data_IF_348485618804
#
_entry.id   IF_348485618804
#
_cell.length_a   1.000
_cell.length_b   1.000
_cell.length_c   1.000
_cell.angle_alpha   90.00
_cell.angle_beta   90.00
_cell.angle_gamma   90.00
#
_symmetry.space_group_name_H-M   'P 1'
#
loop_
_entity.id
_entity.type
_entity.pdbx_description
1 polymer ?
#
# COMPACT_ATOMS: atom_id res chain seq x y z
N UNK A 1 -19.86 -3.26 -20.23
CA UNK A 1 -19.06 -1.67 -19.39
C UNK A 1 -18.94 -1.58 -21.30
N UNK A 2 -18.27 -1.72 -21.74
CA UNK A 2 -18.36 -1.66 -23.62
C UNK A 2 -19.56 -1.65 -24.40
N UNK A 3 -20.32 -2.32 -24.27
CA UNK A 3 -21.62 -2.30 -24.26
C UNK A 3 -22.67 -1.51 -24.10
N UNK A 4 -21.97 -1.01 -22.92
CA UNK A 4 -23.04 0.22 -22.43
C UNK A 4 -22.37 1.87 -22.66
N UNK A 5 -21.14 1.84 -23.72
CA UNK A 5 -20.62 3.13 -24.27
C UNK A 5 -19.44 3.03 -23.54
N UNK A 6 -18.50 2.60 -22.85
CA UNK A 6 -17.40 2.40 -22.16
C UNK A 6 -16.00 2.50 -23.16
N UNK A 7 -15.60 3.52 -23.17
CA UNK A 7 -14.10 3.58 -24.58
C UNK A 7 -13.45 3.40 -24.20
N UNK A 8 -12.60 3.46 -22.94
CA UNK A 8 -11.65 2.62 -21.67
C UNK A 8 -12.47 1.46 -20.67
N UNK A 9 -12.24 0.61 -20.48
CA UNK A 9 -12.43 -0.53 -19.52
C UNK A 9 -10.87 -0.86 -18.27
N UNK A 10 -11.51 -0.12 -17.08
CA UNK A 10 -10.33 -0.72 -16.13
C UNK A 10 -10.39 -1.37 -14.92
N UNK A 11 -9.85 -2.39 -14.87
CA UNK A 11 -9.95 -3.56 -13.76
C UNK A 11 -9.44 -2.62 -12.47
N UNK A 12 -10.17 -2.56 -11.26
CA UNK A 12 -9.58 -2.33 -10.03
C UNK A 12 -9.76 -3.62 -9.47
N UNK A 13 -8.12 -4.22 -8.92
CA UNK A 13 -7.79 -5.27 -8.47
C UNK A 13 -7.19 -5.26 -7.03
N UNK A 14 -7.37 -6.25 -6.59
CA UNK A 14 -6.54 -6.92 -4.86
C UNK A 14 -6.47 -7.74 -4.87
N UNK A 15 -5.95 -8.62 -6.06
CA UNK A 15 -5.47 -10.18 -7.00
C UNK A 15 -4.43 -10.07 -5.97
N UNK A 16 -3.21 -9.24 -6.77
CA UNK A 16 -1.59 -9.50 -5.84
C UNK A 16 -1.20 -9.20 -7.76
N UNK A 17 -0.14 -9.00 -8.05
CA UNK A 17 0.58 -8.42 -9.39
C UNK A 17 0.85 -9.50 -10.02
N UNK A 18 1.13 -11.12 -9.56
CA UNK A 18 1.38 -12.42 -10.81
C UNK A 18 0.21 -12.87 -11.11
N UNK A 19 -0.87 -12.46 -9.74
CA UNK A 19 -2.37 -13.12 -10.43
C UNK A 19 -2.76 -12.30 -11.58
N UNK A 20 -2.84 -10.64 -11.52
CA UNK A 20 -3.04 -9.94 -12.26
C UNK A 20 -2.61 -9.76 -13.68
N UNK A 21 -1.21 -10.27 -13.52
CA UNK A 21 -0.42 -11.09 -14.55
C UNK A 21 -1.25 -11.81 -15.78
N UNK A 22 -1.58 -12.58 -14.80
CA UNK A 22 -1.91 -14.27 -15.55
C UNK A 22 -3.88 -13.68 -15.48
N UNK A 23 -4.04 -12.83 -14.84
CA UNK A 23 -5.56 -12.17 -15.67
C UNK A 23 -5.34 -11.64 -16.98
N UNK A 24 -4.58 -10.67 -16.93
CA UNK A 24 -4.34 -10.17 -18.02
C UNK A 24 -4.07 -10.82 -19.48
N UNK A 25 -3.05 -11.48 -19.09
CA UNK A 25 -3.12 -12.75 -20.21
C UNK A 25 -4.09 -13.60 -20.99
N UNK A 26 -4.96 -14.33 -19.67
CA UNK A 26 -5.77 -14.42 -20.28
C UNK A 26 -7.35 -14.11 -20.83
N UNK A 27 -7.46 -12.58 -20.36
CA UNK A 27 -8.96 -11.69 -20.12
C UNK A 27 -8.88 -11.22 -21.33
N UNK A 28 -9.73 -10.88 -22.12
CA UNK A 28 -9.89 -10.19 -23.28
C UNK A 28 -10.91 -8.83 -23.00
N UNK A 29 -10.67 -7.44 -23.75
CA UNK A 29 -11.66 -6.31 -23.64
C UNK A 29 -11.43 -5.26 -22.20
N UNK A 30 -10.00 -6.36 -21.33
CA UNK A 30 -9.51 -4.80 -20.24
C UNK A 30 -8.67 -4.09 -20.99
N UNK A 31 -8.43 -2.60 -20.83
CA UNK A 31 -6.91 -1.72 -21.02
C UNK A 31 -6.04 -2.20 -19.95
N UNK A 32 -6.70 -1.84 -18.50
CA UNK A 32 -5.76 -1.62 -17.84
C UNK A 32 -6.33 -2.68 -16.24
N UNK A 33 -5.39 -3.00 -15.63
CA UNK A 33 -5.24 -3.48 -14.39
C UNK A 33 -4.66 -2.76 -13.46
N UNK A 34 -5.55 -2.14 -12.60
CA UNK A 34 -4.69 -1.31 -11.20
C UNK A 34 -4.43 -2.31 -9.72
N UNK A 35 -3.84 -2.89 -9.72
CA UNK A 35 -3.41 -4.12 -8.90
C UNK A 35 -2.97 -3.67 -7.34
N UNK A 36 -3.43 -4.06 -6.41
CA UNK A 36 -2.93 -4.18 -4.99
C UNK A 36 -2.55 -5.37 -4.44
N UNK A 37 -2.51 -5.36 -3.33
CA UNK A 37 -2.62 -6.83 -2.42
C UNK A 37 -0.78 -6.89 -2.25
N UNK A 38 -0.10 -7.20 -2.74
CA UNK A 38 1.21 -8.06 -2.75
C UNK A 38 2.40 -6.56 -2.74
N UNK A 39 1.47 -5.63 -2.65
CA UNK A 39 2.54 -4.11 -1.82
C UNK A 39 3.78 -4.00 -3.53
N UNK A 40 3.84 -3.94 -4.37
CA UNK A 40 4.81 -3.79 -5.33
C UNK A 40 4.77 -2.32 -5.69
N UNK A 41 5.66 -1.88 -5.98
CA UNK A 41 5.65 -0.63 -6.71
C UNK A 41 5.99 -1.02 -7.86
N UNK A 42 5.44 -1.11 -8.78
CA UNK A 42 5.85 -1.37 -10.50
C UNK A 42 6.30 0.04 -11.19
N UNK A 43 7.48 0.14 -11.46
CA UNK A 43 8.26 1.56 -12.31
C UNK A 43 7.50 1.93 -13.47
N UNK A 44 7.01 0.92 -14.25
CA UNK A 44 6.88 1.24 -15.51
C UNK A 44 5.38 0.19 -15.57
N UNK A 45 4.19 0.37 -16.27
CA UNK A 45 3.08 -0.59 -16.80
C UNK A 45 3.45 -1.86 -17.33
N UNK A 46 3.18 -2.77 -17.09
CA UNK A 46 3.34 -3.84 -17.60
C UNK A 46 2.33 -4.30 -18.44
N UNK A 47 3.30 -4.57 -20.30
CA UNK A 47 2.30 -4.63 -21.43
C UNK A 47 2.01 -6.28 -21.43
N UNK A 48 0.72 -6.46 -20.98
CA UNK A 48 0.38 -8.31 -21.15
C UNK A 48 -0.22 -7.85 -22.75
N UNK A 49 0.36 -9.29 -22.89
CA UNK A 49 -0.84 -9.17 -24.55
C UNK A 49 -1.77 -10.52 -24.24
N UNK A 50 -2.34 -10.45 -25.25
CA UNK A 50 -3.89 -11.67 -24.71
C UNK A 50 -4.33 -11.56 -26.19
N UNK A 51 -5.15 -12.64 -26.18
CA UNK A 51 -6.01 -12.52 -27.61
C UNK A 51 -6.82 -11.42 -28.53
N UNK A 52 -6.62 -10.24 -26.85
CA UNK A 52 -7.75 -9.35 -27.43
C UNK A 52 -6.38 -7.82 -27.74
N UNK A 53 -5.34 -8.11 -27.79
CA UNK A 53 -4.40 -6.93 -27.79
C UNK A 53 -3.51 -7.22 -26.39
N UNK A 54 -3.11 -6.05 -26.26
CA UNK A 54 -2.80 -5.40 -24.69
C UNK A 54 -3.62 -4.78 -23.56
N UNK A 55 -3.03 -6.03 -22.81
CA UNK A 55 -3.65 -5.01 -21.22
C UNK A 55 -2.40 -4.78 -20.24
N UNK A 56 -2.48 -3.31 -20.27
CA UNK A 56 -1.67 -2.55 -18.84
C UNK A 56 -1.52 -2.97 -17.04
N UNK A 57 -0.91 -3.40 -16.65
CA UNK A 57 -0.56 -3.88 -15.79
C UNK A 57 0.02 -2.72 -14.64
N UNK A 58 -0.49 -2.80 -13.42
CA UNK A 58 0.02 -1.84 -12.85
C UNK A 58 -0.26 -1.89 -11.22
N UNK A 59 0.96 -1.42 -10.61
CA UNK A 59 0.57 -1.52 -9.06
C UNK A 59 1.63 -0.59 -8.10
N UNK A 60 0.80 0.46 -7.52
CA UNK A 60 1.69 1.65 -7.11
C UNK A 60 2.45 1.50 -5.57
N UNK A 61 2.36 0.42 -5.11
CA UNK A 61 2.95 -0.10 -4.02
C UNK A 61 1.74 -0.06 -2.93
N UNK A 62 2.04 0.47 -1.71
CA UNK A 62 1.52 0.36 -0.22
C UNK A 62 1.37 1.50 0.59
N UNK A 63 0.48 1.97 0.97
CA UNK A 63 0.47 3.00 2.08
C UNK A 63 0.92 4.42 1.76
N UNK A 64 0.25 5.13 0.12
CA UNK A 64 0.47 6.18 -0.06
C UNK A 64 1.84 6.12 0.02
N UNK A 65 2.81 5.39 -0.39
CA UNK A 65 4.34 5.57 -0.33
C UNK A 65 4.83 5.93 -1.86
N UNK A 66 3.38 5.89 -3.29
CA UNK A 66 3.47 6.24 -4.54
C UNK A 66 2.07 6.40 -5.10
N UNK A 67 2.36 6.96 -5.82
CA UNK A 67 1.22 7.59 -7.01
C UNK A 67 1.14 7.25 -8.22
N UNK A 68 0.59 6.22 -8.84
CA UNK A 68 0.28 5.96 -9.98
C UNK A 68 -0.03 6.62 -10.66
N UNK A 69 -0.15 7.28 -12.28
CA UNK A 69 -0.51 8.08 -12.56
C UNK A 69 -0.70 7.58 -13.71
N UNK A 70 -1.73 7.31 -14.82
CA UNK A 70 -1.92 6.52 -15.96
C UNK A 70 -3.00 7.66 -16.72
N UNK A 71 -2.23 7.83 -18.01
CA UNK A 71 -2.70 8.81 -19.18
C UNK A 71 -3.24 8.30 -20.07
N UNK A 72 -4.32 8.09 -20.85
CA UNK A 72 -4.88 7.50 -21.83
C UNK A 72 -5.24 8.35 -22.75
N UNK A 73 -4.51 8.75 -24.36
CA UNK A 73 -5.27 9.17 -25.73
C UNK A 73 -5.83 8.37 -26.25
N UNK A 74 -7.23 9.04 -26.13
CA UNK A 74 -8.45 8.53 -26.56
C UNK A 74 -8.97 8.88 -28.03
N UNK A 75 -9.00 8.17 -28.85
CA UNK A 75 -9.48 8.62 -30.30
C UNK A 75 -10.76 7.43 -30.86
N UNK A 76 -11.85 7.79 -31.11
CA UNK A 76 -12.37 7.16 -31.95
C UNK A 76 -12.90 5.92 -31.29
N UNK A 77 -13.24 5.85 -30.13
CA UNK A 77 -13.57 4.89 -28.93
C UNK A 77 -12.23 3.98 -28.70
N UNK A 78 -10.84 4.21 -28.86
CA UNK A 78 -9.47 3.42 -28.99
C UNK A 78 -8.57 4.08 -28.52
N UNK A 79 -7.99 3.56 -27.28
CA UNK A 79 -6.82 4.15 -26.91
C UNK A 79 -5.46 3.67 -28.09
N UNK A 80 -5.42 5.48 -28.34
CA UNK A 80 -4.10 5.42 -29.17
C UNK A 80 -3.17 5.71 -29.05
N UNK A 81 -2.54 6.04 -27.51
CA UNK A 81 -1.12 6.35 -27.11
C UNK A 81 -1.80 6.04 -25.24
N UNK A 82 -0.61 5.87 -24.62
CA UNK A 82 -0.44 6.20 -23.21
C UNK A 82 0.62 6.21 -22.37
N UNK A 83 0.67 7.25 -20.84
CA UNK A 83 1.83 6.90 -20.68
C UNK A 83 1.35 7.00 -18.71
N UNK A 84 2.56 5.96 -18.23
CA UNK A 84 2.45 5.80 -16.68
C UNK A 84 4.25 6.15 -16.31
N UNK A 85 3.59 7.08 -14.70
CA UNK A 85 4.42 7.45 -14.17
C UNK A 85 3.95 7.07 -12.71
N UNK A 86 5.16 6.35 -12.15
CA UNK A 86 5.19 6.21 -10.89
C UNK A 86 5.63 7.13 -9.64
N UNK A 87 4.84 7.77 -8.98
CA UNK A 87 5.60 8.84 -8.25
C UNK A 87 5.77 9.07 -7.13
N UNK A 88 6.78 8.86 -6.54
CA UNK A 88 7.16 8.75 -4.79
C UNK A 88 6.82 9.96 -4.05
N UNK A 89 5.84 9.57 -2.82
CA UNK A 89 5.25 10.62 -2.42
C UNK A 89 6.42 10.64 -1.13
N UNK A 90 7.26 11.65 -0.64
CA UNK A 90 7.59 12.60 0.21
C UNK A 90 6.63 13.41 0.93
N UNK A 91 6.22 12.91 2.31
CA UNK A 91 5.35 13.80 2.84
C UNK A 91 6.40 14.95 3.45
N UNK A 92 7.06 15.55 3.49
CA UNK A 92 7.98 15.79 4.30
C UNK A 92 8.61 17.62 3.01
N UNK A 93 8.17 16.91 1.86
CA UNK A 93 8.47 18.01 0.80
C UNK A 93 6.90 18.43 -0.30
N UNK A 94 5.92 17.37 0.83
CA UNK A 94 4.76 18.28 0.09
C UNK A 94 4.08 19.12 1.09
N UNK A 95 3.27 19.72 0.56
CA UNK A 95 2.33 20.51 1.43
C UNK A 95 0.76 19.65 1.68
N UNK A 96 0.69 19.73 3.09
CA UNK A 96 -0.42 18.91 3.09
C UNK A 96 -1.81 19.61 2.49
N UNK A 97 -2.99 18.91 2.44
CA UNK A 97 -4.20 19.09 1.76
C UNK A 97 -4.79 19.89 3.37
N UNK A 98 -5.33 21.43 3.20
CA UNK A 98 -5.45 22.01 4.38
C UNK A 98 -6.97 21.30 4.89
N UNK A 99 -8.05 21.08 3.53
CA UNK A 99 -9.03 20.20 3.98
C UNK A 99 -8.92 18.63 4.49
N UNK A 100 -8.33 18.14 4.01
CA UNK A 100 -7.79 16.87 4.48
C UNK A 100 -7.12 16.95 6.10
N UNK A 101 -6.37 18.02 6.47
CA UNK A 101 -6.07 17.95 7.41
C UNK A 101 -7.05 18.40 8.64
N UNK A 102 -7.80 19.49 8.20
CA UNK A 102 -8.44 19.91 9.20
C UNK A 102 -9.80 18.48 9.76
N UNK A 103 -10.32 17.58 8.48
CA UNK A 103 -10.68 16.25 8.77
C UNK A 103 -10.08 15.59 9.54
N UNK A 104 -9.12 15.09 9.55
CA UNK A 104 -8.05 14.48 10.63
C UNK A 104 -7.81 14.71 12.18
N UNK A 105 -7.86 16.05 12.09
CA UNK A 105 -7.90 16.88 13.08
C UNK A 105 -9.17 16.62 14.05
N UNK A 106 -10.04 16.94 13.33
CA UNK A 106 -11.86 16.77 14.01
C UNK A 106 -11.84 15.28 14.01
N UNK A 107 -11.41 14.30 13.19
CA UNK A 107 -11.89 12.99 13.81
C UNK A 107 -10.67 12.58 14.83
N UNK A 108 -9.62 12.87 15.06
CA UNK A 108 -8.38 12.42 16.26
C UNK A 108 -8.98 13.46 17.30
N UNK A 109 -9.48 14.66 17.15
CA UNK A 109 -9.59 15.48 18.24
C UNK A 109 -10.28 14.52 19.74
N UNK A 110 -11.26 14.05 19.86
CA UNK A 110 -11.75 12.95 20.97
C UNK A 110 -11.08 12.19 21.27
N UNK A 111 -9.25 11.75 20.71
CA UNK A 111 -9.17 11.00 21.33
C UNK A 111 -7.61 11.37 21.13
N UNK A 112 -7.30 12.56 20.58
CA UNK A 112 -5.83 12.92 21.10
C UNK A 112 -5.03 13.05 22.29
N UNK A 113 -5.61 12.85 23.55
CA UNK A 113 -4.85 13.21 24.68
C UNK A 113 -4.29 11.56 25.04
N UNK A 114 -5.40 10.29 24.54
CA UNK A 114 -5.29 8.89 24.71
C UNK A 114 -3.88 8.72 23.31
N UNK A 115 -4.16 9.00 22.45
CA UNK A 115 -3.41 8.53 21.04
C UNK A 115 -1.74 9.34 21.67
N UNK A 116 -1.68 10.50 22.09
CA UNK A 116 -0.80 10.97 22.42
C UNK A 116 0.15 10.18 24.06
N UNK A 117 -0.64 9.52 24.50
CA UNK A 117 0.18 9.18 25.71
C UNK A 117 1.27 8.49 25.68
N UNK A 118 2.52 8.73 26.13
CA UNK A 118 3.64 8.31 25.90
C UNK A 118 3.70 6.05 26.51
N UNK A 119 4.22 5.68 25.84
CA UNK A 119 4.10 4.33 26.62
C UNK A 119 5.31 3.65 26.47
N UNK A 120 6.27 3.59 25.90
CA UNK A 120 7.48 3.40 26.47
C UNK A 120 8.69 4.73 24.96
N UNK A 121 9.96 4.29 25.64
CA UNK A 121 11.51 4.88 25.22
C UNK A 121 12.10 3.70 24.34
N UNK A 122 12.56 3.90 22.89
CA UNK A 122 13.17 3.10 22.64
C UNK A 122 14.63 3.23 22.86
N UNK A 123 15.21 2.02 23.92
CA UNK A 123 16.40 1.99 23.84
C UNK A 123 17.30 1.52 22.43
N UNK A 124 17.00 0.50 21.69
CA UNK A 124 17.45 0.12 20.54
C UNK A 124 16.50 0.26 19.05
N UNK A 125 17.29 -0.38 17.82
CA UNK A 125 16.34 -0.03 16.48
C UNK A 125 15.41 -0.73 16.52
N UNK A 126 14.58 -0.77 16.77
CA UNK A 126 13.31 -1.59 16.26
C UNK A 126 12.43 -1.38 14.38
N UNK A 127 12.63 -2.65 14.24
CA UNK A 127 12.79 -2.84 12.67
C UNK A 127 11.81 -4.02 12.82
N UNK A 128 10.61 -4.06 12.00
CA UNK A 128 9.37 -5.18 11.66
C UNK A 128 10.38 -6.29 10.45
N UNK A 129 11.02 -5.56 9.28
CA UNK A 129 11.38 -6.66 8.55
C UNK A 129 12.86 -7.20 8.99
N UNK A 130 13.57 -7.99 8.98
CA UNK A 130 14.64 -9.24 9.05
C UNK A 130 15.41 -9.89 8.37
N UNK A 131 15.73 -10.67 8.02
CA UNK A 131 15.78 -12.33 7.29
C UNK A 131 15.42 -13.08 8.02
N UNK A 132 15.00 -13.47 9.44
CA UNK A 132 14.87 -14.20 9.85
C UNK A 132 13.50 -13.69 10.71
N UNK A 133 13.96 -12.24 11.89
CA UNK A 133 12.51 -11.86 12.38
C UNK A 133 13.25 -10.34 12.90
N UNK A 134 12.11 -9.21 12.48
CA UNK A 134 12.51 -8.46 13.37
C UNK A 134 12.21 -8.19 14.67
N UNK A 135 12.93 -6.97 15.45
CA UNK A 135 13.00 -6.58 16.86
C UNK A 135 11.64 -6.60 16.95
N UNK A 136 10.70 -5.87 16.14
CA UNK A 136 9.48 -5.66 16.38
C UNK A 136 8.64 -7.00 16.61
N UNK A 137 8.50 -7.67 15.81
CA UNK A 137 8.40 -9.16 15.92
C UNK A 137 8.48 -10.35 16.82
N UNK A 138 9.73 -9.95 17.61
CA UNK A 138 10.28 -10.12 18.46
C UNK A 138 9.54 -9.65 19.80
N UNK A 139 9.51 -8.78 19.85
CA UNK A 139 8.86 -8.16 20.87
C UNK A 139 7.31 -8.51 21.27
N UNK A 140 6.69 -8.41 19.90
CA UNK A 140 5.10 -8.47 19.84
C UNK A 140 5.00 -10.40 20.21
N UNK A 141 5.72 -11.05 20.23
CA UNK A 141 5.81 -12.59 20.19
C UNK A 141 5.95 -12.77 21.94
N UNK A 142 7.53 -11.98 22.45
CA UNK A 142 7.48 -11.83 23.76
C UNK A 142 5.89 -11.10 24.43
N UNK A 143 5.60 -10.55 24.02
CA UNK A 143 4.13 -10.33 24.76
C UNK A 143 3.35 -10.57 24.85
N UNK A 144 2.96 -11.43 23.73
CA UNK A 144 2.28 -12.68 23.84
C UNK A 144 2.26 -13.60 24.29
N UNK A 145 3.01 -14.05 24.81
CA UNK A 145 3.66 -14.93 25.47
C UNK A 145 3.42 -14.74 27.09
N UNK A 146 3.93 -13.40 27.30
CA UNK A 146 4.09 -12.96 28.80
C UNK A 146 2.23 -13.12 29.04
N UNK A 147 1.49 -11.90 28.42
CA UNK A 147 0.20 -11.68 28.48
C UNK A 147 -0.80 -13.16 28.40
N UNK A 148 -0.68 -14.10 27.74
CA UNK A 148 -1.41 -15.20 27.84
C UNK A 148 -0.83 -16.34 28.30
N UNK A 149 0.61 -16.49 29.01
CA UNK A 149 0.92 -17.54 29.40
C UNK A 149 1.17 -18.44 28.51
N UNK A 150 1.48 -18.43 27.20
CA UNK A 150 1.51 -19.02 26.23
C UNK A 150 2.86 -19.73 25.86
N UNK A 151 2.82 -20.99 25.60
CA UNK A 151 4.60 -21.58 25.10
C UNK A 151 4.87 -20.98 23.85
N UNK A 152 4.48 -20.55 23.28
CA UNK A 152 4.57 -20.39 21.91
C UNK A 152 3.87 -19.26 21.26
N UNK A 153 4.13 -18.47 20.53
CA UNK A 153 3.72 -17.55 19.79
C UNK A 153 4.18 -16.89 18.64
N UNK A 154 3.00 -16.38 17.42
CA UNK A 154 3.67 -16.16 16.15
C UNK A 154 2.83 -15.22 15.67
N UNK A 155 3.30 -14.17 15.03
CA UNK A 155 3.73 -13.07 14.77
C UNK A 155 3.18 -13.11 13.04
N UNK A 156 2.47 -12.86 12.60
CA UNK A 156 2.77 -12.79 10.80
C UNK A 156 3.63 -12.10 10.06
N UNK A 157 5.31 -12.29 9.96
CA UNK A 157 6.60 -11.69 9.78
C UNK A 157 5.95 -10.82 8.42
N UNK A 158 4.90 -10.85 7.48
CA UNK A 158 4.88 -10.33 6.25
C UNK A 158 3.84 -9.67 6.20
N UNK A 159 4.16 -8.39 7.42
CA UNK A 159 3.06 -7.32 7.10
C UNK A 159 3.98 -5.73 7.21
N UNK A 160 3.14 -4.78 6.84
CA UNK A 160 3.92 -3.53 6.55
C UNK A 160 4.36 -2.82 8.39
N UNK A 161 5.58 -2.63 8.47
CA UNK A 161 5.83 -2.20 10.09
C UNK A 161 6.93 -0.72 10.24
N UNK A 162 6.53 -0.21 10.93
CA UNK A 162 7.60 0.77 11.18
C UNK A 162 9.02 0.11 11.98
N UNK A 163 9.64 1.41 11.45
CA UNK A 163 10.89 1.01 11.78
C UNK A 163 11.13 2.41 13.20
N UNK A 164 11.43 2.08 13.98
CA UNK A 164 12.08 3.10 14.92
C UNK A 164 13.17 3.25 15.68
N UNK A 165 13.71 4.58 15.38
CA UNK A 165 15.14 4.67 15.86
C UNK A 165 14.96 5.10 17.53
N UNK A 166 16.64 4.08 18.24
CA UNK A 166 16.90 4.70 19.61
C UNK A 166 16.47 6.04 19.79
N UNK A 167 15.69 6.24 21.28
CA UNK A 167 15.06 7.63 21.75
C UNK A 167 13.50 7.68 20.58
N UNK A 168 13.16 6.97 20.07
CA UNK A 168 11.53 7.30 19.91
C UNK A 168 10.56 7.02 21.03
N UNK A 169 10.33 8.14 21.49
CA UNK A 169 8.89 7.58 22.16
C UNK A 169 7.74 6.98 21.64
N UNK A 170 7.43 5.54 22.15
CA UNK A 170 6.28 4.87 21.51
C UNK A 170 5.06 5.06 22.26
N UNK A 171 4.11 6.30 21.60
CA UNK A 171 2.86 6.51 21.85
C UNK A 171 1.70 5.23 21.07
N UNK A 172 0.26 5.33 21.98
CA UNK A 172 -0.63 4.41 21.34
C UNK A 172 -0.93 4.27 19.64
N UNK A 173 -1.19 6.27 19.13
CA UNK A 173 -1.31 5.64 17.92
C UNK A 173 -0.26 5.74 17.12
N UNK A 174 1.35 5.27 17.41
CA UNK A 174 2.00 4.53 17.05
C UNK A 174 1.60 3.40 16.81
N UNK A 175 1.39 2.33 17.94
CA UNK A 175 1.08 1.19 17.86
C UNK A 175 0.00 0.53 16.67
N UNK A 176 -1.08 1.49 16.57
CA UNK A 176 -2.40 1.32 16.11
C UNK A 176 -2.67 1.34 14.27
N UNK A 177 -1.46 1.78 14.07
CA UNK A 177 -1.25 2.31 12.42
C UNK A 177 -1.21 1.06 11.49
#
# INVERSE_FOLDING_TARGET
VRAAGAQVAVLLSHNGADTDIKLASRVTGLDAILGGHTHDAIPRALEIKNAGGITLVTNAGSNGKFLGVLDFDVRDGRIRDWSYRLLPIFAELLPPDPAMNDLIARIRAPFAEQLAAPLALTDDLLYRRGNFNGSVDQLICEALMDELDAPIALSPGFRWGTTLLPGTVITLSLIHI
#
